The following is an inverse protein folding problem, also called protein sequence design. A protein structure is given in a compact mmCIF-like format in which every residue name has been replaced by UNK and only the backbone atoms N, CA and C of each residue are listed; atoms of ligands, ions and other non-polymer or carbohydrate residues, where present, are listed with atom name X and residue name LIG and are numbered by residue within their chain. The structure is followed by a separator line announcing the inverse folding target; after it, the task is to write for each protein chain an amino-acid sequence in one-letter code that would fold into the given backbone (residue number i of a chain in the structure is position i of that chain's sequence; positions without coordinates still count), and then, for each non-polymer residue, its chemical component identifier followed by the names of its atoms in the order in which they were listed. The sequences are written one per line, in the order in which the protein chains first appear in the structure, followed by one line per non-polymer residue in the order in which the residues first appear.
data_IF_898666301445
#
_entry.id   IF_898666301445
#
_cell.length_a   1.000
_cell.length_b   1.000
_cell.length_c   1.000
_cell.angle_alpha   90.00
_cell.angle_beta   90.00
_cell.angle_gamma   90.00
#
_symmetry.space_group_name_H-M   'P 1'
#
loop_
_entity.id
_entity.type
_entity.pdbx_description
1 polymer ?
#
# COMPACT_ATOMS: atom_id res chain seq x y z
N UNK A 1 23.24 -15.60 -9.40
CA UNK A 1 21.83 -15.37 -7.68
C UNK A 1 20.96 -14.96 -8.68
N UNK A 2 20.23 -15.53 -9.29
CA UNK A 2 18.90 -15.98 -10.27
C UNK A 2 17.84 -15.17 -10.04
N UNK A 3 17.00 -14.79 -10.89
CA UNK A 3 15.96 -13.79 -10.99
C UNK A 3 14.53 -14.24 -10.25
N UNK A 4 14.68 -16.07 -9.86
CA UNK A 4 13.91 -16.43 -8.70
C UNK A 4 13.83 -16.02 -7.26
N UNK A 5 14.76 -15.60 -6.84
CA UNK A 5 14.34 -14.93 -5.57
C UNK A 5 14.14 -13.69 -5.14
N UNK A 6 14.22 -12.86 -6.34
CA UNK A 6 12.94 -11.52 -6.36
C UNK A 6 12.00 -12.16 -6.78
N UNK A 7 11.80 -13.13 -7.32
CA UNK A 7 10.08 -13.97 -7.41
C UNK A 7 9.41 -14.72 -6.01
N UNK A 8 10.55 -15.25 -5.08
CA UNK A 8 9.77 -15.26 -3.89
C UNK A 8 9.07 -14.37 -2.79
N UNK A 9 9.50 -12.69 -3.02
CA UNK A 9 9.43 -12.41 -1.84
C UNK A 9 7.98 -10.97 -2.42
N UNK A 10 7.26 -11.82 -3.95
CA UNK A 10 6.03 -10.63 -3.85
C UNK A 10 6.75 -9.44 -5.12
N UNK A 11 5.41 -8.95 -5.62
CA UNK A 11 5.32 -7.83 -6.59
C UNK A 11 6.12 -6.66 -6.17
N UNK A 12 6.33 -6.40 -5.03
CA UNK A 12 7.24 -5.17 -5.04
C UNK A 12 8.22 -5.00 -4.68
N UNK A 13 9.40 -4.02 -4.76
CA UNK A 13 10.49 -4.08 -5.10
C UNK A 13 11.19 -3.29 -3.77
N UNK A 14 10.97 -3.73 -2.27
CA UNK A 14 10.96 -3.30 -0.93
C UNK A 14 12.31 -3.21 -0.48
N UNK A 15 13.49 -4.36 -0.98
CA UNK A 15 14.48 -4.41 -1.00
C UNK A 15 15.78 -3.30 -1.80
N UNK A 16 14.89 -2.82 -3.04
CA UNK A 16 15.91 -2.05 -3.64
C UNK A 16 15.79 -0.88 -3.26
N UNK A 17 17.20 -0.35 -2.88
CA UNK A 17 17.24 1.29 -2.51
C UNK A 17 16.90 1.92 -3.54
N UNK A 18 17.10 1.95 -4.68
CA UNK A 18 16.08 2.80 -5.43
C UNK A 18 14.86 2.87 -5.90
N UNK A 19 13.93 2.05 -6.05
CA UNK A 19 12.93 1.44 -5.97
C UNK A 19 11.99 2.26 -4.85
N UNK A 20 12.80 1.93 -3.89
CA UNK A 20 12.47 2.84 -2.47
C UNK A 20 12.45 4.59 -2.27
N UNK A 21 13.67 4.79 -3.05
CA UNK A 21 13.98 6.07 -2.79
C UNK A 21 12.76 6.75 -3.93
N UNK A 22 12.64 6.32 -5.05
CA UNK A 22 11.42 7.18 -5.62
C UNK A 22 10.37 6.65 -5.51
N UNK A 23 9.71 5.59 -4.42
CA UNK A 23 8.46 5.44 -4.28
C UNK A 23 8.84 6.52 -2.74
N UNK A 24 9.53 6.99 -2.41
CA UNK A 24 9.09 8.08 -0.96
C UNK A 24 9.09 9.54 -1.48
N UNK A 25 9.54 9.61 -3.15
CA UNK A 25 9.27 11.24 -3.03
C UNK A 25 7.66 11.06 -3.94
N UNK A 26 7.50 9.89 -4.69
CA UNK A 26 5.79 10.10 -4.92
C UNK A 26 4.87 9.85 -3.36
N UNK A 27 5.02 9.14 -2.44
CA UNK A 27 4.40 9.18 -1.37
C UNK A 27 4.44 10.30 -0.67
N UNK A 28 4.95 11.76 -0.55
CA UNK A 28 5.58 13.11 -0.34
C UNK A 28 4.57 13.51 -1.05
N UNK A 29 4.56 13.54 -2.12
CA UNK A 29 3.56 14.15 -3.45
C UNK A 29 2.24 13.85 -3.30
N UNK A 30 1.87 12.55 -3.56
CA UNK A 30 0.52 11.97 -3.59
C UNK A 30 0.02 11.17 -2.23
N UNK A 31 0.17 10.94 -1.20
CA UNK A 31 -0.05 10.03 0.08
C UNK A 31 -0.23 10.79 0.96
N UNK A 32 0.84 11.48 1.43
CA UNK A 32 1.02 11.98 2.35
C UNK A 32 0.17 12.86 3.00
N UNK A 33 -0.54 13.79 2.04
CA UNK A 33 -1.61 14.62 2.58
C UNK A 33 -2.84 13.87 3.16
N UNK A 34 -2.90 12.60 2.92
CA UNK A 34 -4.02 11.74 3.42
C UNK A 34 -3.44 10.77 5.31
N UNK A 35 -2.46 9.94 4.32
CA UNK A 35 -1.68 9.05 5.25
C UNK A 35 -0.74 9.51 6.35
N UNK A 36 -0.58 11.34 6.10
CA UNK A 36 0.76 11.21 7.11
C UNK A 36 2.33 11.43 6.58
N UNK A 37 3.00 12.31 6.68
CA UNK A 37 4.27 12.51 6.74
C UNK A 37 4.96 11.38 6.94
N UNK A 38 4.84 10.73 8.36
CA UNK A 38 5.19 9.83 9.15
C UNK A 38 4.31 7.83 9.17
N UNK A 39 3.26 7.90 7.52
CA UNK A 39 2.66 6.88 7.63
C UNK A 39 1.44 6.94 8.76
N UNK A 40 1.58 7.52 9.61
CA UNK A 40 0.75 7.45 10.90
C UNK A 40 -1.09 7.56 10.79
N UNK A 41 -1.14 8.10 9.46
CA UNK A 41 -3.06 8.00 8.99
C UNK A 41 -3.53 9.55 9.69
N UNK A 42 -5.18 9.02 9.60
CA UNK A 42 -5.58 10.25 9.96
C UNK A 42 -6.31 9.69 11.74
N UNK A 43 -6.39 10.51 12.76
CA UNK A 43 -7.03 9.93 13.96
C UNK A 43 -8.57 9.28 13.90
N UNK A 44 -8.48 8.17 14.85
CA UNK A 44 -10.09 7.41 14.36
C UNK A 44 -9.87 6.83 13.00
N UNK A 45 -8.98 6.37 12.45
CA UNK A 45 -9.12 6.13 11.16
C UNK A 45 -10.33 4.49 11.16
N UNK A 46 -10.44 3.76 12.36
CA UNK A 46 -11.12 2.83 12.42
C UNK A 46 -12.67 2.96 12.51
N UNK A 47 -13.09 4.40 12.73
CA UNK A 47 -14.43 5.29 13.08
C UNK A 47 -14.79 5.79 11.83
N UNK A 48 -16.29 5.50 11.76
CA UNK A 48 -16.96 7.01 10.32
C UNK A 48 -17.45 7.68 10.80
N UNK A 49 -16.60 8.47 10.21
CA UNK A 49 -16.92 10.42 10.30
C UNK A 49 -18.20 10.80 9.87
N UNK A 50 -18.81 11.97 10.30
CA UNK A 50 -20.06 12.44 9.99
C UNK A 50 -20.65 11.90 8.40
N UNK A 51 -20.00 11.97 7.22
CA UNK A 51 -20.38 11.71 6.21
C UNK A 51 -20.40 10.35 5.77
N UNK A 52 -19.63 9.36 6.87
CA UNK A 52 -20.10 7.99 6.83
C UNK A 52 -18.63 7.48 6.21
N UNK A 53 -17.21 8.11 5.98
CA UNK A 53 -16.43 7.82 5.61
C UNK A 53 -15.38 7.41 6.74
N UNK A 54 -14.34 6.24 6.21
CA UNK A 54 -13.58 5.81 6.93
C UNK A 54 -12.21 6.66 6.89
N UNK A 55 -11.28 7.48 8.05
CA UNK A 55 -10.43 8.52 7.44
C UNK A 55 -9.18 7.15 6.81
N UNK A 56 -7.80 7.83 6.54
CA UNK A 56 -7.16 7.03 5.88
C UNK A 56 -6.08 6.41 7.05
N UNK A 57 -6.00 5.22 6.85
CA UNK A 57 -5.67 4.49 8.25
C UNK A 57 -3.90 4.71 8.01
N UNK A 58 -3.45 4.52 8.99
CA UNK A 58 -1.67 4.21 8.61
C UNK A 58 -1.18 2.86 7.90
N UNK A 59 -0.21 3.54 7.44
CA UNK A 59 0.69 2.82 6.82
C UNK A 59 1.51 1.86 7.45
N UNK A 60 1.93 2.77 8.69
CA UNK A 60 3.15 1.92 9.56
C UNK A 60 2.34 1.02 10.19
N UNK A 61 3.26 0.43 10.89
CA UNK A 61 2.61 -1.16 11.69
C UNK A 61 1.50 -1.21 12.66
N UNK A 62 1.18 0.25 13.31
CA UNK A 62 -0.74 0.48 13.88
C UNK A 62 -1.72 0.28 12.82
N UNK A 63 -1.66 -0.08 11.80
CA UNK A 63 -2.28 0.39 10.44
C UNK A 63 -3.24 -1.65 10.19
N UNK A 64 -3.34 -1.69 8.60
CA UNK A 64 -3.56 -2.69 8.23
C UNK A 64 -3.20 -2.99 6.71
N UNK A 65 -2.55 -1.98 6.27
CA UNK A 65 -1.92 -2.38 4.94
C UNK A 65 -1.24 -3.65 4.70
N UNK A 66 -0.51 -3.67 5.64
CA UNK A 66 0.32 -5.24 5.35
C UNK A 66 -0.53 -6.19 5.65
N UNK A 67 -2.27 -6.62 5.58
CA UNK A 67 -2.81 -7.14 6.22
C UNK A 67 -3.53 -7.59 4.57
N UNK A 68 -2.95 -6.96 3.25
CA UNK A 68 -3.29 -7.27 2.03
C UNK A 68 -2.16 -7.41 1.46
N UNK A 69 -2.31 -8.40 0.08
CA UNK A 69 -1.05 -8.97 -0.56
C UNK A 69 -1.04 -7.96 -1.73
N UNK A 70 0.47 -7.85 -2.38
CA UNK A 70 0.53 -6.85 -3.64
C UNK A 70 0.35 -6.15 -4.47
N UNK A 71 -0.87 -7.75 -4.81
CA UNK A 71 -1.35 -7.81 -6.22
C UNK A 71 -3.03 -6.55 -5.82
N UNK A 72 -3.28 -7.15 -4.60
CA UNK A 72 -4.32 -6.21 -4.00
C UNK A 72 -4.14 -4.93 -3.57
N UNK A 73 -3.24 -4.20 -3.55
CA UNK A 73 -2.13 -3.50 -2.46
C UNK A 73 -2.28 -2.30 -4.05
N UNK A 74 -1.78 -2.99 -5.04
CA UNK A 74 -1.53 -2.55 -5.98
C UNK A 74 -3.07 -1.68 -6.77
N UNK A 75 -3.98 -2.88 -6.84
CA UNK A 75 -4.83 -2.67 -7.54
C UNK A 75 -5.68 -1.33 -6.80
N UNK A 76 -5.69 -1.52 -5.51
CA UNK A 76 -6.43 -0.34 -4.87
C UNK A 76 -5.68 1.29 -4.59
N UNK A 77 -4.51 0.46 -4.81
CA UNK A 77 -4.02 2.41 -5.41
C UNK A 77 -4.20 2.62 -6.65
N UNK A 78 -4.14 1.73 -7.91
CA UNK A 78 -4.37 2.34 -9.16
C UNK A 78 -5.85 2.48 -9.22
N UNK A 79 -6.76 2.13 -8.95
CA UNK A 79 -8.30 1.86 -9.29
C UNK A 79 -9.21 2.64 -8.11
N UNK A 80 -8.64 2.98 -7.09
CA UNK A 80 -9.03 3.35 -5.76
C UNK A 80 -10.32 2.51 -5.15
N UNK A 81 -10.43 2.14 -3.53
CA UNK A 81 -11.17 1.43 -2.91
C UNK A 81 -12.39 1.21 -3.24
N UNK A 82 -13.18 2.72 -3.65
CA UNK A 82 -14.72 2.42 -4.05
C UNK A 82 -14.91 0.94 -5.53
N UNK A 83 -14.16 1.20 -6.66
CA UNK A 83 -14.23 0.29 -7.71
C UNK A 83 -13.84 -1.01 -7.31
N UNK A 84 -12.77 -1.44 -6.22
CA UNK A 84 -12.56 -2.69 -6.19
C UNK A 84 -14.02 -3.49 -5.22
N UNK A 85 -14.13 -2.81 -3.87
CA UNK A 85 -15.15 -3.03 -3.16
C UNK A 85 -16.35 -3.32 -3.88
N UNK A 86 -16.70 -2.12 -4.52
CA UNK A 86 -17.69 -2.44 -4.86
C UNK A 86 -19.27 -2.39 -4.20
N UNK A 87 -19.99 -2.48 -4.50
CA UNK A 87 -21.62 -2.81 -3.85
C UNK A 87 -21.99 -1.54 -3.27
N UNK A 88 -21.64 -0.31 -3.91
CA UNK A 88 -21.95 0.98 -3.01
C UNK A 88 -20.94 1.30 -1.92
N UNK A 89 -19.81 0.47 -1.93
CA UNK A 89 -19.22 1.04 -0.54
C UNK A 89 -18.22 2.61 -1.14
N UNK A 90 -18.12 3.23 -0.30
CA UNK A 90 -17.73 4.47 -0.36
C UNK A 90 -16.50 4.83 0.22
N UNK A 91 -15.44 5.55 -0.07
CA UNK A 91 -13.88 5.71 0.20
C UNK A 91 -13.62 7.36 -0.12
N UNK A 92 -12.85 7.79 0.22
CA UNK A 92 -11.69 9.00 0.14
C UNK A 92 -10.55 8.30 -0.52
N UNK A 93 -10.46 7.09 -0.83
CA UNK A 93 -9.40 6.47 -1.34
C UNK A 93 -9.18 6.69 -2.89
N UNK A 94 -8.95 7.62 -3.13
CA UNK A 94 -9.24 7.86 -5.11
C UNK A 94 -8.29 6.72 -6.09
N UNK A 95 -8.59 6.37 -6.80
CA UNK A 95 -7.84 5.77 -8.07
C UNK A 95 -6.53 6.74 -8.59
N UNK A 96 -5.18 5.66 -8.51
CA UNK A 96 -3.95 6.99 -8.98
C UNK A 96 -3.96 6.20 -11.02
N UNK A 97 -4.59 5.57 -10.75
CA UNK A 97 -4.13 5.26 -13.14
C UNK A 97 -4.18 5.98 -13.47
N UNK A 98 -4.36 6.98 -13.63
CA UNK A 98 -4.82 8.23 -14.45
C UNK A 98 -3.59 9.29 -13.69
N UNK A 99 -2.89 9.54 -13.28
CA UNK A 99 -2.05 9.99 -12.27
C UNK A 99 -0.42 9.88 -12.29
N UNK A 100 -0.22 8.71 -11.63
CA UNK A 100 0.71 7.71 -11.57
C UNK A 100 0.95 6.85 -12.46
N UNK A 101 2.35 6.36 -13.05
CA UNK A 101 2.41 4.79 -13.83
C UNK A 101 2.45 3.59 -12.96
N UNK A 102 2.74 2.54 -13.36
CA UNK A 102 2.35 1.15 -12.77
C UNK A 102 3.99 1.01 -12.01
N UNK A 103 4.75 2.38 -12.53
CA UNK A 103 6.11 1.96 -11.78
C UNK A 103 6.18 2.67 -10.53
N UNK A 104 5.42 3.64 -10.74
CA UNK A 104 5.09 5.05 -9.36
C UNK A 104 4.68 4.38 -8.73
N UNK A 105 3.25 3.26 -8.90
CA UNK A 105 2.60 2.78 -8.14
C UNK A 105 3.35 1.85 -7.23
N UNK A 106 3.83 0.83 -7.96
CA UNK A 106 5.09 -0.36 -7.15
C UNK A 106 6.29 0.36 -6.28
N UNK A 107 6.61 1.30 -6.66
CA UNK A 107 7.46 2.20 -6.03
C UNK A 107 7.04 2.67 -4.60
N UNK A 108 5.92 3.45 -4.95
CA UNK A 108 5.26 4.09 -3.60
C UNK A 108 4.52 2.97 -2.78
N UNK A 109 4.19 1.85 -3.06
CA UNK A 109 4.26 0.74 -1.94
C UNK A 109 5.46 -0.03 -1.80
N UNK A 110 6.30 0.15 -2.57
CA UNK A 110 7.91 -0.66 -2.18
C UNK A 110 8.37 0.28 -1.24
N UNK A 111 8.51 1.41 -0.78
CA UNK A 111 8.48 2.42 0.41
C UNK A 111 7.90 1.91 1.64
N UNK A 112 6.68 2.14 1.24
CA UNK A 112 5.38 2.24 2.38
C UNK A 112 6.34 0.85 3.02
N UNK A 113 6.16 -0.48 2.40
CA UNK A 113 6.78 -2.12 3.10
C UNK A 113 8.07 -1.43 3.29
N UNK A 114 9.26 -1.03 2.87
CA UNK A 114 10.25 -1.05 3.38
C UNK A 114 10.48 -0.28 4.98
N UNK A 115 9.79 0.44 5.80
CA UNK A 115 8.99 1.27 6.80
C UNK A 115 8.70 0.07 7.52
N UNK A 116 8.29 -1.05 7.31
CA UNK A 116 7.97 -1.99 8.40
C UNK A 116 9.02 -2.90 9.15
N UNK A 117 8.90 -3.26 10.59
CA UNK A 117 10.01 -3.94 10.75
C UNK A 117 9.70 -5.23 10.31
N UNK A 118 10.89 -5.61 10.74
CA UNK A 118 10.99 -6.75 10.23
C UNK A 118 9.97 -8.60 10.19
N UNK A 119 9.69 -8.56 11.37
CA UNK A 119 8.79 -9.06 11.37
C UNK A 119 7.08 -9.00 10.81
N UNK A 120 6.89 -8.03 10.83
CA UNK A 120 5.55 -7.17 9.63
C UNK A 120 6.31 -7.58 7.95
N UNK A 121 7.03 -6.80 7.76
CA UNK A 121 7.48 -7.72 6.60
C UNK A 121 7.52 -8.75 6.22
N UNK A 122 7.97 -9.90 7.08
CA UNK A 122 7.99 -11.08 6.62
C UNK A 122 6.37 -11.42 7.16
N UNK A 123 5.79 -11.28 7.43
CA UNK A 123 3.92 -11.43 7.81
C UNK A 123 3.67 -11.34 6.64
N UNK A 124 4.05 -10.20 5.68
CA UNK A 124 3.26 -9.92 4.07
C UNK A 124 4.03 -10.90 3.36
N UNK A 125 5.00 -11.13 3.28
CA UNK A 125 5.69 -12.13 2.33
C UNK A 125 4.88 -13.12 2.60
N UNK A 126 4.55 -14.15 3.50
CA UNK A 126 3.83 -14.89 3.57
C UNK A 126 2.36 -15.16 3.14
N UNK A 127 1.79 -13.71 3.47
CA UNK A 127 0.58 -13.53 2.25
C UNK A 127 0.56 -13.20 1.02
N UNK A 128 1.50 -12.54 0.65
CA UNK A 128 2.13 -12.70 -0.75
C UNK A 128 2.15 -14.56 -1.56
N UNK A 129 2.73 -14.80 -0.42
CA UNK A 129 2.99 -16.31 -0.96
C UNK A 129 1.41 -17.15 -1.09
N UNK A 130 0.60 -17.08 0.33
CA UNK A 130 -0.33 -17.44 0.20
C UNK A 130 -1.78 -16.80 -0.93
N UNK A 131 -1.56 -15.68 -1.23
CA UNK A 131 -2.18 -15.46 -2.50
C UNK A 131 -1.84 -15.81 -3.70
N UNK A 132 -0.70 -16.17 -3.94
CA UNK A 132 -0.40 -16.68 -5.31
C UNK A 132 -0.25 -18.35 -5.20
N UNK A 133 -0.90 -19.15 -4.17
CA UNK A 133 -1.41 -20.40 -4.64
C UNK A 133 -3.01 -20.50 -4.76
N UNK A 134 -3.43 -19.62 -4.50
CA UNK A 134 -5.18 -19.79 -4.67
C UNK A 134 -5.09 -18.94 -6.18
#
# INVERSE_FOLDING_TARGET
MSQEEAQATGLLPYTDPVAVAAGSEVYAAYCAACHGGKLEGQPNWRQRDEDGYLPAPPHDPSGHTWHHPDEQLFMITKYGTEVLVGNGYRSRMQGFGGVLDDQDILNVLAYIKSTWPGPVAENHNQRNMQAAQN
#
